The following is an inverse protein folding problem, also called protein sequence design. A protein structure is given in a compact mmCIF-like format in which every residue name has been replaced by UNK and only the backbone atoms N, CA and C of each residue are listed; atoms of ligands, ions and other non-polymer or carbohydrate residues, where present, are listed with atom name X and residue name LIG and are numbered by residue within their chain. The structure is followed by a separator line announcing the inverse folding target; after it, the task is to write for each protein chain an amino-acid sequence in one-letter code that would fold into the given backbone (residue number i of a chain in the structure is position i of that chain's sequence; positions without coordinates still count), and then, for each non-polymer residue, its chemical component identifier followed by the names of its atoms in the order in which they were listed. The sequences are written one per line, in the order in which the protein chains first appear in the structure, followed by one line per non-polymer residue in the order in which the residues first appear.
data_IF_663461865738
#
_entry.id   IF_663461865738
#
_cell.length_a   1.000
_cell.length_b   1.000
_cell.length_c   1.000
_cell.angle_alpha   90.00
_cell.angle_beta   90.00
_cell.angle_gamma   90.00
#
_symmetry.space_group_name_H-M   'P 1'
#
loop_
_entity.id
_entity.type
_entity.pdbx_description
1 polymer ?
#
# COMPACT_ATOMS: atom_id res chain seq x y z
N UNK A 1 16.76 -10.61 13.66
CA UNK A 1 16.64 -10.34 12.58
C UNK A 1 15.81 -9.52 12.54
N UNK A 2 16.41 -8.18 10.71
CA UNK A 2 15.58 -6.94 10.76
C UNK A 2 14.06 -6.98 10.50
N UNK A 3 13.56 -6.60 10.71
CA UNK A 3 11.95 -6.50 9.97
C UNK A 3 11.55 -5.72 9.23
N UNK A 4 10.73 -6.18 8.16
CA UNK A 4 10.02 -5.74 6.94
C UNK A 4 8.74 -5.16 7.34
N UNK A 5 8.11 -4.17 7.26
CA UNK A 5 6.84 -3.90 7.20
C UNK A 5 6.32 -2.94 6.57
N UNK A 6 4.64 -3.48 6.08
CA UNK A 6 4.82 -3.27 4.46
C UNK A 6 3.43 -2.05 5.32
N UNK A 7 3.28 -1.00 4.54
CA UNK A 7 2.40 -0.13 4.72
C UNK A 7 1.67 0.58 3.57
N UNK A 8 0.46 0.34 3.70
CA UNK A 8 -0.02 0.89 2.65
C UNK A 8 -0.90 2.40 3.16
N UNK A 9 -0.98 3.51 2.23
CA UNK A 9 -1.28 4.99 2.25
C UNK A 9 -2.25 5.63 1.04
N UNK A 10 -3.33 5.57 1.40
CA UNK A 10 -4.38 5.55 -0.04
C UNK A 10 -4.96 7.04 0.60
N UNK A 11 -4.44 7.78 -0.08
CA UNK A 11 -4.58 9.21 -0.39
C UNK A 11 -6.17 9.45 -1.50
N UNK A 12 -7.36 10.46 -1.79
CA UNK A 12 -7.99 10.65 -2.47
C UNK A 12 -7.48 10.62 -3.66
N UNK A 13 -6.60 10.57 -4.81
CA UNK A 13 -5.90 10.44 -6.15
C UNK A 13 -5.24 9.44 -6.43
N UNK A 14 -4.30 8.55 -4.79
CA UNK A 14 -3.65 8.00 -5.52
C UNK A 14 -2.99 7.28 -4.59
N UNK A 15 -2.81 5.63 -4.15
CA UNK A 15 -2.37 5.04 -3.31
C UNK A 15 -1.09 4.63 -3.58
N UNK A 16 -0.40 3.72 -1.91
CA UNK A 16 0.79 3.41 -2.29
C UNK A 16 1.02 2.00 -1.50
N UNK A 17 2.19 1.83 -1.80
CA UNK A 17 2.71 0.28 -0.60
C UNK A 17 4.17 0.70 -0.70
N UNK A 18 4.27 1.03 0.53
CA UNK A 18 6.09 1.41 0.59
C UNK A 18 6.38 -0.18 1.81
N UNK A 19 7.53 -0.37 1.74
CA UNK A 19 8.18 -1.47 2.63
C UNK A 19 9.41 -0.84 3.90
N UNK A 20 8.91 -0.45 4.84
CA UNK A 20 9.86 0.06 5.87
C UNK A 20 10.95 -1.06 6.53
N UNK A 21 12.03 -0.29 7.00
CA UNK A 21 12.95 -1.35 7.69
C UNK A 21 13.68 0.07 8.59
N UNK A 22 13.51 -0.73 9.85
CA UNK A 22 14.41 0.44 10.90
C UNK A 22 15.62 -0.25 10.96
N UNK A 23 16.63 -0.04 11.29
CA UNK A 23 17.58 -0.40 11.82
C UNK A 23 19.05 0.47 12.53
N UNK A 24 19.15 0.32 13.90
CA UNK A 24 20.09 1.38 14.49
C UNK A 24 19.98 2.49 14.10
N UNK A 25 18.62 3.20 14.38
CA UNK A 25 18.33 4.48 14.17
C UNK A 25 18.13 5.25 12.39
N UNK A 26 18.16 4.41 11.77
CA UNK A 26 18.42 4.56 10.34
C UNK A 26 16.78 4.07 10.25
N UNK A 27 16.06 5.04 9.42
CA UNK A 27 14.81 4.08 8.88
C UNK A 27 15.45 3.90 7.03
N UNK A 28 14.57 2.80 6.22
CA UNK A 28 15.13 3.23 4.76
C UNK A 28 13.34 2.85 4.45
N UNK A 29 13.42 3.25 3.41
CA UNK A 29 11.66 3.22 2.95
C UNK A 29 12.19 2.98 1.55
N UNK A 30 11.38 1.59 0.97
CA UNK A 30 11.46 1.50 -0.59
C UNK A 30 9.51 1.00 -1.26
N UNK A 31 9.68 2.58 -2.31
CA UNK A 31 7.99 2.12 -2.76
C UNK A 31 7.95 0.89 -3.87
N UNK A 32 7.00 0.27 -3.21
CA UNK A 32 7.31 -1.32 -3.98
C UNK A 32 5.89 -1.05 -4.98
N UNK A 33 4.70 -0.54 -4.90
CA UNK A 33 3.52 -0.39 -5.03
C UNK A 33 3.03 0.88 -5.28
N UNK A 34 2.51 1.68 -6.73
CA UNK A 34 1.54 3.12 -6.67
C UNK A 34 0.87 2.67 -8.08
N UNK A 35 -0.11 3.44 -7.40
CA UNK A 35 -1.57 3.26 -7.96
C UNK A 35 -2.43 4.09 -7.88
N UNK A 36 -3.50 4.69 -8.87
CA UNK A 36 -4.42 5.84 -8.75
C UNK A 36 -5.43 5.36 -8.56
N UNK A 37 -5.99 6.66 -7.63
CA UNK A 37 -7.44 6.13 -6.71
C UNK A 37 -8.20 7.09 -7.16
N UNK A 38 -8.92 7.02 -8.36
CA UNK A 38 -10.17 7.73 -8.92
C UNK A 38 -11.40 6.80 -8.37
N UNK A 39 -12.62 7.92 -7.49
CA UNK A 39 -13.87 7.63 -7.45
C UNK A 39 -14.57 7.23 -8.43
N UNK A 40 -15.72 5.94 -8.70
CA UNK A 40 -16.08 6.15 -9.90
C UNK A 40 -17.42 6.28 -9.44
N UNK A 41 -18.01 6.95 -10.35
CA UNK A 41 -19.66 7.70 -11.01
C UNK A 41 -20.47 6.44 -10.77
N UNK A 42 -21.62 6.21 -9.88
CA UNK A 42 -22.65 5.12 -10.01
C UNK A 42 -23.56 5.82 -9.66
N UNK A 43 -24.77 5.58 -10.57
CA UNK A 43 -26.05 6.37 -10.71
C UNK A 43 -26.16 7.86 -10.42
N UNK A 44 -25.21 8.75 -10.32
CA UNK A 44 -25.03 10.28 -10.51
C UNK A 44 -24.14 10.43 -9.33
N UNK A 45 -23.74 9.63 -8.09
CA UNK A 45 -22.92 9.34 -7.08
C UNK A 45 -21.39 9.37 -6.96
N UNK A 46 -20.78 9.89 -6.84
CA UNK A 46 -19.36 9.25 -6.78
C UNK A 46 -18.89 8.57 -5.91
N UNK A 47 -18.68 7.41 -5.39
CA UNK A 47 -18.64 6.36 -4.33
C UNK A 47 -16.76 5.78 -5.02
N UNK A 48 -16.23 5.33 -4.08
CA UNK A 48 -14.64 4.71 -3.98
C UNK A 48 -14.84 3.26 -4.31
N UNK A 49 -13.70 2.72 -5.35
CA UNK A 49 -13.99 0.96 -6.33
C UNK A 49 -13.37 0.36 -4.98
N UNK A 50 -14.06 -0.02 -3.77
CA UNK A 50 -13.32 -0.58 -2.95
C UNK A 50 -12.75 -1.79 -3.20
N UNK A 51 -13.44 -2.73 -4.47
CA UNK A 51 -13.51 -4.01 -4.95
C UNK A 51 -11.65 -3.03 -5.61
N UNK A 52 -11.71 -2.67 -6.66
CA UNK A 52 -10.36 -2.04 -7.08
C UNK A 52 -9.18 -1.62 -5.85
N UNK A 53 -9.67 -1.03 -5.34
CA UNK A 53 -8.63 -0.50 -3.87
C UNK A 53 -8.05 -2.00 -3.01
N UNK A 54 -9.08 -3.00 -2.96
CA UNK A 54 -8.74 -4.24 -2.57
C UNK A 54 -7.79 -5.18 -3.39
N UNK A 55 -8.04 -5.14 -5.02
CA UNK A 55 -7.15 -5.68 -5.34
C UNK A 55 -5.63 -4.98 -5.50
N UNK A 56 -5.54 -3.82 -5.43
CA UNK A 56 -4.30 -3.17 -5.59
C UNK A 56 -3.73 -3.56 -3.90
N UNK A 57 -4.12 -3.85 -2.72
CA UNK A 57 -3.74 -3.97 -1.94
C UNK A 57 -3.09 -5.34 -2.24
N UNK A 58 -3.75 -6.34 -2.68
CA UNK A 58 -3.27 -7.56 -2.96
C UNK A 58 -1.79 -7.72 -4.05
N UNK A 59 -1.79 -7.04 -5.08
CA UNK A 59 -1.04 -6.68 -5.63
C UNK A 59 0.44 -5.84 -5.04
N UNK A 60 -0.02 -5.10 -3.94
CA UNK A 60 1.20 -4.37 -2.93
C UNK A 60 2.05 -5.72 -2.46
N UNK A 61 1.22 -6.31 -1.36
CA UNK A 61 1.63 -7.53 -0.83
C UNK A 61 2.26 -7.96 -1.23
N UNK A 62 1.70 -8.61 -2.95
CA UNK A 62 2.82 -10.03 -3.71
C UNK A 62 3.37 -9.28 -4.42
N UNK A 63 3.84 -7.61 -4.82
CA UNK A 63 5.65 -7.62 -4.86
C UNK A 63 6.11 -7.27 -3.89
N UNK A 64 5.20 -6.43 -2.44
CA UNK A 64 6.51 -6.80 -0.94
C UNK A 64 7.01 -7.86 -0.89
N UNK A 65 6.15 -9.28 -0.90
CA UNK A 65 6.55 -10.25 -0.54
C UNK A 65 7.58 -11.17 -1.02
N UNK A 66 7.78 -10.62 -2.72
CA UNK A 66 8.84 -11.38 -3.68
C UNK A 66 9.79 -10.95 -3.65
N UNK A 67 10.18 -9.69 -2.55
CA UNK A 67 11.10 -8.91 -2.51
C UNK A 67 11.72 -8.94 -0.63
N UNK A 68 10.89 -8.93 0.19
CA UNK A 68 11.12 -8.70 1.40
C UNK A 68 10.34 -9.68 2.41
N UNK A 69 10.91 -10.66 3.56
CA UNK A 69 10.21 -11.33 4.23
C UNK A 69 9.55 -10.07 5.47
N UNK A 70 7.78 -9.89 4.86
CA UNK A 70 7.28 -9.20 5.16
C UNK A 70 6.53 -9.37 7.09
N UNK A 71 7.25 -8.90 7.74
CA UNK A 71 6.71 -8.73 9.63
C UNK A 71 5.33 -8.54 10.03
N UNK A 72 4.78 -7.41 9.35
CA UNK A 72 3.62 -6.83 9.96
C UNK A 72 2.95 -5.71 8.54
N UNK A 73 1.62 -5.36 8.31
CA UNK A 73 1.41 -4.79 7.25
C UNK A 73 0.19 -3.33 8.30
N UNK A 74 0.28 -2.50 8.18
CA UNK A 74 -0.34 -1.00 7.98
C UNK A 74 -1.47 -0.37 7.45
N UNK A 75 -2.34 0.09 7.40
CA UNK A 75 -3.12 0.56 6.01
C UNK A 75 -3.28 1.84 7.00
N UNK A 76 -3.26 2.88 6.34
CA UNK A 76 -3.58 4.50 6.86
C UNK A 76 -4.70 4.71 4.88
N UNK A 77 -5.84 5.87 5.59
CA UNK A 77 -6.11 6.28 4.48
C UNK A 77 -6.64 8.06 4.95
#
# INVERSE_FOLDING_TARGET
MKKHVLAFDFGASSGRAMVGQYDAGKLVVEEVHRFPNYPKEVAGEYAWDVTCLFEQIIEGITQATKRYPISSIGIDT
#
